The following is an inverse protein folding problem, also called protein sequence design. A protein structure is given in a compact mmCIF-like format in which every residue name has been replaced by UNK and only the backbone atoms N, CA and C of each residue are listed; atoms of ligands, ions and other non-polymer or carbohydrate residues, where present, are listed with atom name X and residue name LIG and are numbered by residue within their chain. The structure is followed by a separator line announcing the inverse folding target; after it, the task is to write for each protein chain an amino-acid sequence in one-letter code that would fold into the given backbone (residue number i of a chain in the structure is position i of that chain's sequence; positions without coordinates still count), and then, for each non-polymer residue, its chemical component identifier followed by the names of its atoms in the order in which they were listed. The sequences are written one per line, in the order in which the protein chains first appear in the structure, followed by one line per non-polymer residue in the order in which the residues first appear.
data_IF_938525817648
#
_entry.id   IF_938525817648
#
_cell.length_a   1.000
_cell.length_b   1.000
_cell.length_c   1.000
_cell.angle_alpha   90.00
_cell.angle_beta   90.00
_cell.angle_gamma   90.00
#
_symmetry.space_group_name_H-M   'P 1'
#
loop_
_entity.id
_entity.type
_entity.pdbx_description
1 polymer ?
#
# COMPACT_ATOMS: atom_id res chain seq x y z
N UNK A 1 43.51 -20.63 -10.46
CA UNK A 1 42.43 -19.42 -10.26
C UNK A 1 41.84 -19.46 -8.80
N UNK A 2 42.28 -18.02 -8.67
CA UNK A 2 42.12 -17.90 -7.41
C UNK A 2 40.83 -18.01 -6.51
N UNK A 3 40.23 -18.42 -5.16
CA UNK A 3 38.67 -18.71 -4.61
C UNK A 3 38.00 -17.47 -5.00
N UNK A 4 37.35 -17.56 -5.45
CA UNK A 4 35.95 -16.76 -4.92
C UNK A 4 35.68 -16.23 -3.41
N UNK A 5 36.33 -14.85 -3.49
CA UNK A 5 36.21 -14.36 -1.94
C UNK A 5 34.70 -14.33 -1.84
N UNK A 6 33.95 -14.44 -1.20
CA UNK A 6 33.04 -14.72 -1.19
C UNK A 6 32.59 -13.02 0.51
N UNK A 7 33.02 -11.74 -0.25
CA UNK A 7 33.25 -10.73 0.34
C UNK A 7 31.95 -10.59 1.59
N UNK A 8 32.42 -10.66 2.75
CA UNK A 8 31.00 -10.51 3.86
C UNK A 8 31.19 -9.08 4.50
N UNK A 9 32.07 -8.13 3.45
CA UNK A 9 32.10 -7.01 4.05
C UNK A 9 31.12 -5.50 3.76
N UNK A 10 30.14 -6.05 3.80
CA UNK A 10 29.08 -4.57 2.98
C UNK A 10 28.09 -4.95 3.42
N UNK A 11 27.41 -5.40 4.09
CA UNK A 11 25.97 -5.87 4.51
C UNK A 11 25.69 -4.14 4.90
N UNK A 12 25.23 -3.38 3.97
CA UNK A 12 24.60 -1.87 4.40
C UNK A 12 23.39 -1.89 4.68
N UNK A 13 22.30 -1.33 5.12
CA UNK A 13 21.13 -1.06 4.90
C UNK A 13 20.56 -0.07 3.48
N UNK A 14 19.32 -0.78 2.33
CA UNK A 14 19.62 -0.23 1.39
C UNK A 14 18.85 1.09 1.58
N UNK A 15 18.32 1.55 2.60
CA UNK A 15 17.84 2.70 2.93
C UNK A 15 18.55 4.20 3.33
N UNK A 16 19.34 3.29 4.48
CA UNK A 16 20.28 4.33 5.09
C UNK A 16 21.82 4.35 4.61
N UNK A 17 22.47 3.58 3.83
CA UNK A 17 23.54 2.99 3.33
C UNK A 17 24.45 3.09 4.10
N UNK A 18 24.04 2.98 5.74
CA UNK A 18 24.94 2.83 6.98
C UNK A 18 24.75 0.90 7.09
N UNK A 19 26.01 0.48 7.64
CA UNK A 19 26.42 -0.72 8.19
C UNK A 19 25.46 -1.06 9.19
N UNK A 20 25.45 -2.53 9.68
CA UNK A 20 24.63 -3.29 10.64
C UNK A 20 26.02 -3.08 11.77
N UNK A 21 25.18 -2.54 13.06
CA UNK A 21 26.15 -3.02 14.21
C UNK A 21 25.96 -4.87 14.23
N UNK A 22 26.62 -5.35 15.31
CA UNK A 22 26.58 -6.88 15.45
C UNK A 22 25.41 -7.37 16.45
N UNK A 23 24.96 -6.35 17.42
CA UNK A 23 23.74 -6.46 17.95
C UNK A 23 22.53 -6.07 17.07
N UNK A 24 22.52 -5.60 15.88
CA UNK A 24 21.16 -5.00 14.99
C UNK A 24 20.68 -5.89 15.02
N UNK A 25 19.01 -5.48 15.01
CA UNK A 25 18.44 -7.05 14.29
C UNK A 25 18.27 -6.30 12.85
N UNK A 26 18.37 -7.58 12.12
CA UNK A 26 18.24 -7.04 10.49
C UNK A 26 16.87 -7.48 9.90
N UNK A 27 16.57 -6.84 9.23
CA UNK A 27 15.50 -7.20 7.94
C UNK A 27 15.98 -7.97 6.95
N UNK A 28 15.87 -8.85 6.67
CA UNK A 28 15.78 -9.06 4.77
C UNK A 28 14.79 -9.30 4.22
N UNK A 29 14.62 -8.14 2.64
CA UNK A 29 13.62 -8.39 2.34
C UNK A 29 13.96 -8.28 0.81
N UNK A 30 13.97 -10.01 0.01
CA UNK A 30 13.98 -9.84 -1.70
C UNK A 30 15.49 -9.77 -2.01
N UNK A 31 16.20 -10.11 -0.54
CA UNK A 31 18.27 -10.04 -1.18
C UNK A 31 18.43 -8.43 -0.66
N UNK A 32 17.87 -7.61 -0.13
CA UNK A 32 17.94 -6.46 0.60
C UNK A 32 18.03 -6.49 2.18
N UNK A 33 18.91 -5.91 2.48
CA UNK A 33 19.32 -6.10 4.02
C UNK A 33 18.61 -4.38 4.45
N UNK A 34 17.87 -4.64 5.80
CA UNK A 34 17.39 -3.22 6.32
C UNK A 34 17.09 -2.90 8.11
N UNK A 35 17.41 -2.04 8.47
CA UNK A 35 17.21 -1.77 9.69
C UNK A 35 15.49 -1.93 9.99
N UNK A 36 15.06 -2.70 10.83
CA UNK A 36 13.95 -2.74 11.67
C UNK A 36 12.83 -1.27 11.67
N UNK A 37 13.60 -0.17 11.94
CA UNK A 37 13.57 1.16 11.99
C UNK A 37 13.46 1.72 10.37
N UNK A 38 14.09 0.78 9.62
CA UNK A 38 14.34 1.45 8.32
C UNK A 38 13.36 0.86 6.80
N UNK A 39 13.24 -0.72 7.33
CA UNK A 39 11.63 -0.84 6.92
C UNK A 39 10.83 -0.36 7.24
N UNK A 40 10.32 0.37 6.88
CA UNK A 40 9.04 0.90 6.63
C UNK A 40 8.40 1.95 5.73
N UNK A 41 7.32 1.89 5.77
CA UNK A 41 6.27 2.56 4.89
C UNK A 41 6.82 4.07 4.32
N UNK A 42 6.72 4.30 3.18
CA UNK A 42 7.77 5.86 2.82
C UNK A 42 6.87 7.23 2.93
N UNK A 43 5.52 6.88 3.31
CA UNK A 43 4.53 7.76 3.69
C UNK A 43 4.18 7.91 5.20
N UNK A 44 3.73 6.90 5.81
CA UNK A 44 3.57 7.17 7.07
C UNK A 44 4.63 6.69 8.47
N UNK A 45 5.88 6.41 7.15
CA UNK A 45 6.80 5.71 8.39
C UNK A 45 6.72 4.55 9.52
N UNK A 46 5.70 4.25 9.36
CA UNK A 46 5.49 2.60 10.28
C UNK A 46 5.97 1.61 9.54
N UNK A 47 6.56 0.60 10.76
CA UNK A 47 6.67 -0.81 10.13
C UNK A 47 5.59 -1.65 9.64
N UNK A 48 6.24 -2.51 8.89
CA UNK A 48 4.86 -3.45 8.13
C UNK A 48 4.10 -4.75 9.30
N UNK A 49 2.97 -3.88 9.32
CA UNK A 49 2.60 -5.05 10.79
C UNK A 49 2.92 -6.35 10.47
N UNK A 50 2.93 -7.10 9.25
CA UNK A 50 3.09 -8.41 9.02
C UNK A 50 4.05 -8.90 7.86
N UNK A 51 5.10 -7.94 7.78
CA UNK A 51 6.37 -7.75 7.21
C UNK A 51 5.59 -7.44 5.23
N UNK A 52 4.34 -7.20 5.04
CA UNK A 52 3.45 -6.92 3.80
C UNK A 52 3.74 -5.80 3.75
N UNK A 53 4.27 -5.35 2.51
CA UNK A 53 4.14 -3.94 2.05
C UNK A 53 4.32 -4.32 0.92
N UNK A 54 4.04 -2.89 0.23
CA UNK A 54 3.17 -2.80 -1.41
C UNK A 54 4.53 -2.03 -2.02
N UNK A 55 5.00 -1.96 -3.10
CA UNK A 55 6.32 -1.96 -3.68
C UNK A 55 6.12 -0.86 -4.79
N UNK A 56 6.30 0.56 -5.08
CA UNK A 56 5.47 1.67 -6.25
C UNK A 56 6.73 2.26 -6.35
N UNK A 57 7.35 2.36 -7.51
CA UNK A 57 8.28 3.29 -8.66
C UNK A 57 9.67 3.11 -7.37
N UNK A 58 9.76 1.77 -6.83
CA UNK A 58 10.88 1.33 -5.98
C UNK A 58 10.99 2.03 -4.94
N UNK A 59 9.68 2.58 -4.32
CA UNK A 59 9.00 3.03 -3.04
C UNK A 59 8.03 2.08 -2.57
N UNK A 60 8.41 1.71 -0.86
CA UNK A 60 7.41 0.80 -0.03
C UNK A 60 6.57 1.11 0.88
N UNK A 61 5.72 0.98 0.51
CA UNK A 61 4.24 1.42 0.65
C UNK A 61 3.46 0.70 2.09
N UNK A 62 2.61 1.14 2.73
CA UNK A 62 2.24 0.24 3.44
C UNK A 62 0.38 -0.17 2.79
N UNK A 63 -0.34 -1.36 3.35
CA UNK A 63 -1.05 -1.36 2.34
C UNK A 63 -2.04 -0.25 2.37
N UNK A 64 -2.54 0.56 3.44
CA UNK A 64 -3.53 1.58 3.98
C UNK A 64 -2.50 2.73 2.82
N UNK A 65 -1.52 3.03 2.89
CA UNK A 65 -0.86 4.51 1.93
C UNK A 65 -1.12 3.73 1.02
N UNK A 66 -0.69 2.71 0.23
CA UNK A 66 -0.47 2.02 -0.93
C UNK A 66 -1.91 2.47 -1.76
N UNK A 67 -3.59 1.52 -0.97
CA UNK A 67 -4.57 1.73 -1.36
C UNK A 67 -5.03 3.26 -1.39
N UNK A 68 -5.00 4.08 -0.25
CA UNK A 68 -4.91 5.99 -0.36
C UNK A 68 -4.72 6.43 -1.28
N UNK A 69 -2.74 6.52 -1.85
CA UNK A 69 -2.56 6.74 -3.29
C UNK A 69 -2.94 6.79 -4.41
N UNK A 70 -3.12 5.37 -4.15
CA UNK A 70 -3.50 4.41 -5.82
C UNK A 70 -5.01 4.34 -5.40
N UNK A 71 -6.01 4.45 -4.69
CA UNK A 71 -7.31 4.78 -4.62
C UNK A 71 -7.97 5.63 -5.83
N UNK A 72 -8.99 5.15 -6.24
CA UNK A 72 -9.84 5.99 -7.08
C UNK A 72 -10.70 7.04 -6.19
N UNK A 73 -10.44 8.17 -6.52
CA UNK A 73 -11.60 9.08 -5.37
C UNK A 73 -13.33 8.76 -5.80
N UNK A 74 -14.08 9.34 -4.91
CA UNK A 74 -15.45 9.34 -4.61
C UNK A 74 -15.82 10.50 -5.61
N UNK A 75 -16.99 10.40 -6.35
CA UNK A 75 -17.57 11.34 -7.26
C UNK A 75 -18.52 11.85 -6.07
N UNK A 76 -18.58 11.47 -4.98
CA UNK A 76 -19.70 12.05 -4.11
C UNK A 76 -19.47 13.06 -3.16
N UNK A 77 -18.29 12.60 -2.49
CA UNK A 77 -17.44 13.23 -0.93
C UNK A 77 -15.95 13.33 -1.91
N UNK A 78 -14.89 13.48 -2.89
CA UNK A 78 -14.57 13.63 -3.16
C UNK A 78 -13.55 12.71 -2.81
N UNK A 79 -13.54 12.39 -1.74
CA UNK A 79 -12.72 11.12 -0.82
C UNK A 79 -12.03 10.01 -1.37
N UNK A 80 -10.91 9.85 -0.88
CA UNK A 80 -10.30 8.44 -1.96
C UNK A 80 -10.90 7.10 -0.75
N UNK A 81 -11.32 6.17 -2.17
CA UNK A 81 -12.15 5.14 -1.97
C UNK A 81 -11.31 4.17 -1.32
N UNK A 82 -11.18 3.52 -0.56
CA UNK A 82 -9.91 2.89 0.47
C UNK A 82 -10.93 1.21 0.20
N UNK A 83 -10.23 0.36 -0.07
CA UNK A 83 -11.00 -0.64 -0.02
C UNK A 83 -11.42 -1.46 -1.10
N UNK A 84 -13.42 -1.56 -0.75
CA UNK A 84 -14.69 -2.03 -1.85
C UNK A 84 -14.90 -0.85 -2.34
N UNK A 85 -14.81 -0.61 -3.83
CA UNK A 85 -14.93 0.34 -4.71
C UNK A 85 -16.07 -0.25 -5.47
N UNK A 86 -17.02 0.81 -5.92
CA UNK A 86 -17.95 0.78 -7.08
C UNK A 86 -17.47 1.62 -8.06
N UNK A 87 -17.51 1.52 -9.31
CA UNK A 87 -17.51 1.86 -10.47
C UNK A 87 -18.46 1.73 -11.19
N UNK A 88 -19.55 2.92 -11.08
CA UNK A 88 -20.71 2.74 -11.24
C UNK A 88 -20.39 4.26 -12.04
N UNK A 89 -21.12 4.65 -13.77
CA UNK A 89 -21.42 6.25 -14.41
C UNK A 89 -20.11 6.37 -14.27
N UNK A 90 -19.36 5.87 -15.21
CA UNK A 90 -17.83 6.35 -15.57
C UNK A 90 -16.66 6.82 -13.67
N UNK A 91 -17.33 6.68 -12.87
CA UNK A 91 -16.82 6.95 -11.70
C UNK A 91 -16.60 6.13 -10.63
N UNK A 92 -15.33 6.55 -9.80
CA UNK A 92 -15.70 5.76 -8.42
C UNK A 92 -16.36 6.01 -7.39
N UNK A 93 -16.94 5.34 -6.71
CA UNK A 93 -17.73 5.57 -5.32
C UNK A 93 -17.74 4.73 -4.20
N UNK A 94 -17.96 5.13 -2.93
CA UNK A 94 -17.77 4.77 -1.61
C UNK A 94 -19.04 3.79 -1.60
N UNK A 95 -19.18 2.31 -0.97
CA UNK A 95 -20.33 1.33 -0.84
C UNK A 95 -21.54 2.53 -0.37
N UNK A 96 -21.13 3.13 0.88
CA UNK A 96 -21.74 3.95 1.60
C UNK A 96 -22.33 5.37 0.73
N UNK A 97 -21.15 5.76 -0.14
CA UNK A 97 -21.62 7.16 -0.83
C UNK A 97 -22.42 6.91 -1.90
N UNK A 98 -22.69 5.54 -2.63
CA UNK A 98 -23.52 4.97 -4.15
C UNK A 98 -24.92 5.00 -3.39
N UNK A 99 -25.65 5.65 -3.30
CA UNK A 99 -26.79 6.13 -2.45
C UNK A 99 -28.04 6.34 -3.85
N UNK A 100 -29.24 6.05 -3.98
CA UNK A 100 -30.04 6.22 -5.03
C UNK A 100 -30.34 7.81 -4.80
N UNK A 101 -30.57 8.67 -5.51
CA UNK A 101 -30.80 10.23 -6.06
C UNK A 101 -32.19 10.36 -5.28
N UNK A 102 -32.83 9.37 -5.46
CA UNK A 102 -34.66 9.77 -5.25
C UNK A 102 -34.91 9.13 -3.88
N UNK A 103 -34.57 7.78 -3.29
CA UNK A 103 -34.98 7.12 -2.28
C UNK A 103 -33.33 7.23 -0.99
N UNK A 104 -32.43 8.06 -1.57
CA UNK A 104 -31.29 7.95 -0.94
C UNK A 104 -30.60 6.36 0.00
N UNK A 105 -31.37 5.17 -0.59
CA UNK A 105 -31.00 3.67 0.00
C UNK A 105 -29.28 3.40 -0.76
N UNK A 106 -28.25 2.83 0.04
CA UNK A 106 -27.57 2.58 -0.35
C UNK A 106 -27.53 1.72 -1.66
N UNK A 107 -27.10 1.46 -2.74
CA UNK A 107 -26.93 0.88 -4.06
C UNK A 107 -25.99 -0.62 -4.07
N UNK A 108 -25.00 0.06 -2.94
CA UNK A 108 -23.97 -1.11 -3.12
C UNK A 108 -24.21 -2.56 -3.26
N UNK A 109 -25.47 -2.89 -2.42
CA UNK A 109 -25.53 -3.96 -2.18
C UNK A 109 -26.64 -4.48 -2.66
N UNK A 110 -27.68 -3.78 -3.81
CA UNK A 110 -28.60 -3.83 -4.75
C UNK A 110 -28.42 -3.78 -6.13
N UNK A 111 -28.11 -4.46 -6.99
CA UNK A 111 -27.55 -4.56 -8.34
C UNK A 111 -28.19 -3.81 -8.75
N UNK A 112 -27.61 -3.23 -9.78
CA UNK A 112 -28.64 -1.38 -10.17
C UNK A 112 -28.52 -2.15 -11.57
N UNK A 113 -29.85 -2.64 -12.56
CA UNK A 113 -30.31 -2.04 -13.34
C UNK A 113 -30.62 -1.53 -13.79
N UNK A 114 -30.16 -0.43 -14.62
CA UNK A 114 -30.52 0.55 -15.01
C UNK A 114 -32.02 0.29 -16.15
N UNK A 115 -33.38 0.15 -15.57
CA UNK A 115 -34.63 -0.43 -16.23
C UNK A 115 -35.72 -0.56 -15.17
N UNK A 116 -36.49 0.84 -14.92
CA UNK A 116 -37.31 1.36 -14.49
C UNK A 116 -37.15 1.00 -12.35
N UNK A 117 -37.57 2.11 -11.88
CA UNK A 117 -38.70 1.82 -10.62
C UNK A 117 -39.87 1.43 -10.90
#
# INVERSE_FOLDING_TARGET
MPGVTMSFSNMSCSRCGDGFDPHDKIVNSQGELWHPQCFVCSQCFRPFPDGLFYEFEGRKYCEHDFQVLFAPCCGKCGEFVIGRVIKAMSASWHPACFCCAVCNKELADRGFVRNRC
#
